data_IF_663136935014
#
_entry.id   IF_663136935014
#
_cell.length_a   1.000
_cell.length_b   1.000
_cell.length_c   1.000
_cell.angle_alpha   90.00
_cell.angle_beta   90.00
_cell.angle_gamma   90.00
#
_symmetry.space_group_name_H-M   'P 1'
#
loop_
_entity.id
_entity.type
_entity.pdbx_description
1 polymer ?
#
# COMPACT_ATOMS: atom_id res chain seq x y z
N UNK A 1 4.36 -25.95 10.76
CA UNK A 1 2.61 -25.64 10.64
C UNK A 1 1.75 -26.44 10.89
N UNK A 2 0.72 -25.77 11.75
CA UNK A 2 -0.01 -26.50 12.26
C UNK A 2 -1.45 -26.88 11.12
N UNK A 3 -2.02 -27.79 11.61
CA UNK A 3 -2.53 -28.61 11.41
C UNK A 3 -4.32 -27.91 10.82
N UNK A 4 -4.38 -26.45 11.21
CA UNK A 4 -5.35 -25.52 10.80
C UNK A 4 -4.99 -24.84 9.77
N UNK A 5 -3.51 -24.54 9.27
CA UNK A 5 -3.10 -23.73 8.15
C UNK A 5 -3.50 -24.61 6.53
N UNK A 6 -3.23 -25.77 6.70
CA UNK A 6 -3.17 -26.76 5.91
C UNK A 6 -4.30 -27.06 5.20
N UNK A 7 -5.60 -27.05 6.15
CA UNK A 7 -7.14 -27.05 5.83
C UNK A 7 -7.75 -25.59 5.01
N UNK A 8 -6.98 -24.57 5.14
CA UNK A 8 -7.74 -23.32 4.82
C UNK A 8 -6.81 -23.35 3.34
N UNK A 9 -5.83 -23.45 3.41
CA UNK A 9 -5.41 -23.63 2.04
C UNK A 9 -5.95 -24.47 0.86
N UNK A 10 -6.47 -25.80 1.75
CA UNK A 10 -7.47 -26.78 0.44
C UNK A 10 -8.38 -26.18 0.43
N UNK A 11 -9.64 -25.37 1.06
CA UNK A 11 -10.85 -24.65 0.36
C UNK A 11 -10.44 -23.80 -0.42
N UNK A 12 -9.34 -22.77 -0.57
CA UNK A 12 -9.00 -21.91 -1.19
C UNK A 12 -8.90 -22.18 -2.03
N UNK A 13 -7.87 -23.82 -2.76
CA UNK A 13 -7.30 -24.16 -3.94
C UNK A 13 -8.73 -24.69 -4.62
N UNK A 14 -9.84 -24.91 -4.00
CA UNK A 14 -10.85 -25.73 -4.61
C UNK A 14 -12.27 -24.67 -5.53
N UNK A 15 -11.75 -23.06 -5.25
CA UNK A 15 -12.46 -21.70 -5.92
C UNK A 15 -11.98 -21.61 -7.42
N UNK A 16 -11.22 -22.04 -7.65
CA UNK A 16 -10.39 -21.90 -9.01
C UNK A 16 -9.44 -20.41 -9.66
N UNK A 17 -8.96 -20.22 -8.30
CA UNK A 17 -7.69 -19.13 -8.61
C UNK A 17 -6.83 -20.46 -8.59
N UNK A 18 -6.11 -19.95 -9.50
CA UNK A 18 -4.30 -20.19 -9.73
C UNK A 18 -3.96 -22.02 -9.39
N UNK A 19 -4.45 -22.93 -10.46
CA UNK A 19 -3.31 -24.28 -10.22
C UNK A 19 -2.31 -23.92 -11.14
N UNK A 20 -2.07 -23.01 -11.97
CA UNK A 20 -0.68 -23.22 -12.70
C UNK A 20 0.35 -22.48 -12.12
N UNK A 21 0.22 -21.64 -10.78
CA UNK A 21 1.23 -21.48 -10.04
C UNK A 21 1.32 -22.09 -9.03
N UNK A 22 1.07 -23.23 -8.50
CA UNK A 22 1.18 -24.33 -7.21
C UNK A 22 2.94 -24.01 -6.77
N UNK A 23 3.68 -24.51 -7.81
CA UNK A 23 5.39 -24.42 -7.24
C UNK A 23 5.91 -23.12 -6.83
N UNK A 24 5.07 -22.26 -6.65
CA UNK A 24 5.94 -20.89 -6.39
C UNK A 24 5.15 -20.45 -5.04
N UNK A 25 4.21 -21.28 -4.77
CA UNK A 25 3.10 -20.84 -3.62
C UNK A 25 3.61 -21.70 -2.22
N UNK A 26 3.87 -23.06 -2.55
CA UNK A 26 4.92 -24.07 -1.55
C UNK A 26 5.67 -23.55 -1.03
N UNK A 27 6.65 -22.37 -1.58
CA UNK A 27 7.92 -22.03 -0.69
C UNK A 27 7.37 -20.91 0.18
N UNK A 28 6.43 -20.27 -0.15
CA UNK A 28 6.41 -18.81 0.74
C UNK A 28 5.85 -19.38 2.11
N UNK A 29 6.45 -18.94 3.31
CA UNK A 29 6.43 -18.98 4.98
C UNK A 29 6.75 -18.35 5.33
N UNK A 30 7.04 -16.73 5.14
CA UNK A 30 6.92 -15.61 5.91
C UNK A 30 6.30 -14.64 4.79
N UNK A 31 6.05 -13.24 5.54
CA UNK A 31 5.76 -12.34 4.44
C UNK A 31 6.45 -12.06 3.94
N UNK A 32 7.53 -11.82 3.96
CA UNK A 32 8.95 -11.84 2.98
C UNK A 32 8.87 -12.09 1.46
N UNK A 33 8.49 -13.37 1.81
CA UNK A 33 8.48 -14.54 0.80
C UNK A 33 7.35 -14.28 -0.36
N UNK A 34 5.85 -13.63 0.34
CA UNK A 34 5.08 -13.10 -0.57
C UNK A 34 5.30 -11.93 -0.78
N UNK A 35 5.99 -11.24 -0.17
CA UNK A 35 6.81 -9.79 -0.76
C UNK A 35 7.27 -9.65 -2.33
N UNK A 36 8.20 -10.72 -1.85
CA UNK A 36 8.90 -11.64 -3.20
C UNK A 36 8.36 -11.05 -4.53
N UNK A 37 7.16 -12.09 -4.02
CA UNK A 37 6.47 -13.00 -5.28
C UNK A 37 5.18 -11.71 -5.77
N UNK A 38 4.66 -10.94 -4.82
CA UNK A 38 3.97 -10.17 -5.55
C UNK A 38 4.83 -9.37 -6.22
N UNK A 39 6.02 -8.55 -5.84
CA UNK A 39 6.93 -7.61 -6.60
C UNK A 39 7.45 -8.31 -7.86
N UNK A 40 7.41 -9.70 -8.21
CA UNK A 40 7.42 -10.21 -9.32
C UNK A 40 6.22 -10.40 -10.26
N UNK A 41 5.14 -10.51 -10.06
CA UNK A 41 3.61 -10.45 -10.72
C UNK A 41 3.81 -9.00 -10.66
N UNK A 42 3.87 -7.44 -10.08
CA UNK A 42 3.82 -6.07 -10.29
C UNK A 42 4.58 -6.19 -11.51
N UNK A 43 5.81 -6.36 -11.72
CA UNK A 43 6.54 -6.41 -12.83
C UNK A 43 5.97 -7.28 -14.16
N UNK A 44 5.37 -7.94 -14.23
CA UNK A 44 4.36 -8.88 -15.36
C UNK A 44 3.65 -8.09 -15.44
N UNK A 45 2.88 -7.12 -15.11
CA UNK A 45 1.57 -6.63 -15.20
C UNK A 45 0.67 -7.32 -14.56
N UNK A 46 0.67 -8.46 -13.81
CA UNK A 46 -0.10 -9.28 -12.75
C UNK A 46 -0.67 -8.76 -11.92
N UNK A 47 -1.23 -7.59 -11.74
CA UNK A 47 -1.72 -6.88 -10.46
C UNK A 47 -2.72 -7.13 -9.82
N UNK A 48 -3.61 -7.65 -9.88
CA UNK A 48 -5.05 -8.40 -9.36
C UNK A 48 -3.96 -9.88 -8.76
N UNK A 49 -3.57 -10.82 -9.80
CA UNK A 49 -2.53 -12.12 -8.68
C UNK A 49 -1.80 -11.48 -7.41
N UNK A 50 -0.95 -10.42 -7.70
CA UNK A 50 -0.15 -9.80 -6.91
C UNK A 50 -0.76 -9.42 -5.78
N UNK A 51 -2.12 -8.75 -5.76
CA UNK A 51 -2.95 -8.50 -4.44
C UNK A 51 -4.31 -9.64 -4.06
N UNK A 52 -4.19 -10.52 -4.77
CA UNK A 52 -4.27 -11.77 -3.90
C UNK A 52 -3.66 -12.04 -3.23
N UNK A 53 -2.63 -12.53 -3.52
CA UNK A 53 -1.53 -12.78 -2.91
C UNK A 53 -1.45 -12.25 -1.67
N UNK A 54 -1.09 -11.09 -1.72
CA UNK A 54 -1.07 -9.93 -0.33
C UNK A 54 -2.00 -9.96 0.80
N UNK A 55 -3.43 -9.92 0.00
CA UNK A 55 -3.98 -10.49 0.59
C UNK A 55 -3.96 -12.18 1.39
N UNK A 56 -3.96 -13.26 0.91
CA UNK A 56 -3.26 -13.92 1.43
C UNK A 56 -2.08 -14.00 2.96
N UNK A 57 -1.38 -13.33 2.06
CA UNK A 57 -0.39 -12.95 3.39
C UNK A 57 -0.13 -12.56 4.12
N UNK A 58 -1.78 -11.60 4.49
CA UNK A 58 -2.43 -10.77 5.69
C UNK A 58 -3.46 -11.51 5.99
N UNK A 59 -3.79 -12.22 5.70
CA UNK A 59 -4.73 -13.58 6.81
C UNK A 59 -3.46 -14.19 8.06
N UNK A 60 -2.31 -14.26 7.30
CA UNK A 60 -1.21 -15.23 8.48
C UNK A 60 -0.29 -14.08 9.28
N UNK A 61 -0.38 -13.23 8.30
CA UNK A 61 0.74 -11.51 8.97
C UNK A 61 -0.46 -10.48 8.87
N UNK A 62 -1.51 -10.53 9.80
CA UNK A 62 -2.03 -9.08 9.57
C UNK A 62 -1.75 -7.70 10.19
N UNK A 63 -0.71 -7.95 10.90
CA UNK A 63 0.00 -6.88 11.52
C UNK A 63 1.28 -6.20 10.92
N UNK A 64 1.55 -6.61 9.54
CA UNK A 64 2.36 -7.00 8.79
C UNK A 64 2.67 -5.15 7.72
N UNK A 65 3.40 -4.06 8.32
CA UNK A 65 3.20 -3.12 7.73
C UNK A 65 3.49 -3.10 5.78
N UNK A 66 4.11 -4.05 5.73
CA UNK A 66 4.58 -4.18 4.59
C UNK A 66 3.95 -4.83 3.67
N UNK A 67 3.02 -5.59 4.03
CA UNK A 67 1.96 -6.00 3.16
C UNK A 67 1.08 -5.30 2.88
N UNK A 68 0.56 -4.52 4.04
CA UNK A 68 -0.76 -3.54 3.58
C UNK A 68 -0.12 -2.58 2.69
N UNK A 69 1.18 -1.80 3.16
CA UNK A 69 1.65 -1.20 2.08
C UNK A 69 1.78 -1.36 1.06
N UNK A 70 2.09 -2.39 0.38
CA UNK A 70 2.42 -3.04 -1.19
C UNK A 70 0.84 -3.13 -1.57
N UNK A 71 -0.12 -3.51 -1.13
CA UNK A 71 -1.64 -3.80 -1.11
C UNK A 71 -1.99 -1.93 -1.73
N UNK A 72 -1.64 -1.29 -0.86
CA UNK A 72 -1.80 0.17 -0.98
C UNK A 72 -1.11 0.50 -2.27
N UNK A 73 0.43 0.32 -2.99
CA UNK A 73 0.69 0.49 -3.83
C UNK A 73 0.12 -0.14 -5.36
N UNK A 74 -0.68 -1.03 -5.17
CA UNK A 74 -0.86 -1.78 -6.01
C UNK A 74 -2.01 -0.88 -6.52
N UNK A 75 -3.41 -0.73 -5.62
CA UNK A 75 -4.32 -0.40 -5.68
C UNK A 75 -4.69 1.69 -5.61
N UNK A 76 -3.91 1.79 -5.40
CA UNK A 76 -2.80 3.45 -5.21
C UNK A 76 -4.38 4.38 -6.93
N UNK A 77 -3.05 3.45 -8.01
CA UNK A 77 -3.18 4.20 -9.24
C UNK A 77 -4.74 3.61 -9.87
N UNK A 78 -5.61 2.65 -9.51
CA UNK A 78 -6.44 2.16 -10.51
C UNK A 78 -7.83 2.09 -9.11
N UNK A 79 -7.97 2.04 -7.92
CA UNK A 79 -8.57 1.76 -6.54
C UNK A 79 -8.43 2.44 -5.79
N UNK A 80 -8.45 3.36 -5.72
CA UNK A 80 -8.28 4.85 -4.97
C UNK A 80 -8.75 4.24 -3.53
N UNK A 81 -10.09 4.19 -3.42
CA UNK A 81 -11.29 4.08 -2.48
C UNK A 81 -10.40 2.88 -1.56
N UNK A 82 -10.12 1.94 -2.40
CA UNK A 82 -9.89 0.74 -1.78
C UNK A 82 -8.23 0.98 -0.72
N UNK A 83 -7.35 1.70 -1.78
CA UNK A 83 -6.15 2.03 -1.45
C UNK A 83 -6.19 3.06 -0.11
N UNK A 84 -7.18 3.87 -0.07
CA UNK A 84 -7.89 4.39 1.20
C UNK A 84 -8.32 3.75 2.53
N UNK A 85 -9.14 2.98 1.87
CA UNK A 85 -9.87 1.98 2.62
C UNK A 85 -8.96 1.10 3.76
N UNK A 86 -7.70 0.56 3.25
CA UNK A 86 -7.09 -0.11 3.75
C UNK A 86 -6.27 0.42 4.51
N UNK A 87 -5.52 1.81 3.95
CA UNK A 87 -4.33 2.52 4.85
C UNK A 87 -5.48 3.36 6.21
N UNK A 88 -6.76 3.49 6.02
CA UNK A 88 -7.39 3.47 7.20
C UNK A 88 -7.59 2.41 8.56
N UNK A 89 -7.46 1.34 7.89
CA UNK A 89 -7.78 -0.04 8.84
C UNK A 89 -6.23 -0.10 8.98
N UNK A 90 -5.12 0.12 8.65
CA UNK A 90 -3.41 0.41 9.20
C UNK A 90 -3.60 1.20 9.88
N UNK A 91 -3.99 2.44 9.95
CA UNK A 91 -4.09 3.19 10.74
C UNK A 91 -4.78 2.91 12.51
N UNK A 92 -6.11 2.70 12.00
CA UNK A 92 -6.30 1.98 13.12
C UNK A 92 -6.20 0.97 13.95
N UNK A 93 -5.46 -0.14 13.17
CA UNK A 93 -4.80 -1.15 13.68
C UNK A 93 -3.48 -0.85 14.31
N UNK A 94 -3.11 0.88 14.11
CA UNK A 94 -1.64 0.68 14.88
C UNK A 94 -0.26 0.20 13.86
N UNK A 95 -0.86 -0.38 12.80
CA UNK A 95 0.76 -0.72 12.21
C UNK A 95 0.69 -0.01 11.06
N UNK A 96 0.37 1.21 10.93
CA UNK A 96 0.96 2.08 9.70
C UNK A 96 2.24 3.11 9.84
N UNK A 97 3.18 2.97 9.53
CA UNK A 97 4.31 2.81 9.57
C UNK A 97 4.43 4.06 8.83
N UNK A 98 5.90 4.75 8.71
CA UNK A 98 6.84 5.86 7.24
C UNK A 98 6.42 5.33 6.03
N UNK A 99 6.53 3.51 5.60
CA UNK A 99 6.32 3.71 4.58
C UNK A 99 5.23 3.74 3.76
N UNK A 100 4.02 3.04 4.63
CA UNK A 100 2.27 3.08 4.95
C UNK A 100 2.36 4.81 4.28
N UNK A 101 2.53 5.49 5.29
CA UNK A 101 2.46 6.91 5.03
C UNK A 101 2.85 7.35 3.88
N UNK A 102 3.72 7.15 3.62
CA UNK A 102 4.63 8.09 2.33
C UNK A 102 4.18 6.66 1.15
N UNK A 103 3.57 5.61 1.11
CA UNK A 103 2.56 4.91 0.21
C UNK A 103 1.69 6.18 -0.32
N UNK A 104 0.87 6.35 0.56
CA UNK A 104 -0.02 7.51 0.34
C UNK A 104 0.03 8.55 0.24
N UNK A 105 1.01 8.94 0.67
CA UNK A 105 1.40 10.78 0.11
C UNK A 105 1.60 10.42 -1.76
N UNK A 106 2.38 9.45 -1.88
CA UNK A 106 3.03 9.09 -3.47
C UNK A 106 1.88 9.16 -4.42
N UNK A 107 0.86 8.44 -3.52
CA UNK A 107 -0.81 8.37 -4.81
C UNK A 107 -0.78 9.63 -5.04
N UNK A 108 -1.05 10.28 -4.31
CA UNK A 108 -1.41 12.14 -4.28
C UNK A 108 -0.31 12.18 -4.87
N UNK A 109 0.82 12.54 -5.51
CA UNK A 109 1.52 12.92 -5.76
C UNK A 109 1.54 12.55 -7.01
N UNK A 110 1.40 10.95 -7.95
CA UNK A 110 1.25 10.86 -9.12
C UNK A 110 0.06 11.01 -9.81
N UNK A 111 -1.15 11.65 -9.20
CA UNK A 111 -2.63 12.27 -9.38
C UNK A 111 -2.09 13.40 -10.50
N UNK A 112 -2.25 13.36 -11.57
CA UNK A 112 -2.56 14.58 -12.14
C UNK A 112 -3.88 15.66 -11.90
N UNK A 113 -3.75 16.66 -11.89
CA UNK A 113 -4.98 17.55 -11.88
C UNK A 113 -5.58 17.26 -10.44
N UNK A 114 -4.64 17.37 -9.36
CA UNK A 114 -5.16 17.31 -7.95
C UNK A 114 -6.54 18.36 -7.51
N UNK A 115 -7.23 17.82 -6.56
CA UNK A 115 -7.98 18.96 -6.45
C UNK A 115 -8.17 19.74 -5.54
N UNK A 116 -8.47 20.52 -4.70
CA UNK A 116 -7.83 21.33 -3.61
C UNK A 116 -8.18 20.61 -2.12
N UNK A 117 -9.48 19.90 -2.40
CA UNK A 117 -9.74 18.62 -1.02
C UNK A 117 -8.70 17.71 -1.18
N UNK A 118 -8.22 17.35 -2.48
CA UNK A 118 -7.02 16.14 -2.07
C UNK A 118 -6.06 16.84 -1.91
N UNK A 119 -5.59 17.73 -1.97
CA UNK A 119 -4.18 18.48 -1.45
C UNK A 119 -4.05 18.82 -0.32
N UNK A 120 -5.63 19.03 0.48
CA UNK A 120 -5.96 19.39 1.94
C UNK A 120 -5.80 18.22 2.72
N UNK A 121 -5.94 17.17 1.81
CA UNK A 121 -5.95 15.47 2.52
C UNK A 121 -4.28 15.58 2.41
N UNK A 122 -4.05 15.65 1.67
CA UNK A 122 -2.16 15.34 1.31
C UNK A 122 -1.47 16.25 2.69
N UNK A 123 -1.55 17.18 2.58
CA UNK A 123 -1.69 18.17 3.72
C UNK A 123 -1.86 17.74 5.34
N UNK A 124 -2.73 17.01 5.23
CA UNK A 124 -3.04 16.45 6.60
C UNK A 124 -2.46 15.13 6.77
N UNK A 125 -2.38 14.46 5.82
CA UNK A 125 -1.34 13.16 6.07
C UNK A 125 -0.11 13.70 6.87
N UNK A 126 0.40 14.58 5.81
CA UNK A 126 1.85 14.56 6.00
C UNK A 126 2.08 15.11 7.72
N UNK A 127 1.47 16.11 8.11
CA UNK A 127 1.36 16.97 9.34
C UNK A 127 1.15 15.73 10.36
N UNK A 128 -0.04 14.65 10.09
CA UNK A 128 -0.11 13.60 10.83
C UNK A 128 1.29 12.50 11.17
N UNK A 129 2.18 12.47 9.76
CA UNK A 129 3.25 11.81 9.82
C UNK A 129 4.19 12.35 10.79
N UNK A 130 4.19 13.93 10.54
CA UNK A 130 5.38 15.04 11.44
C UNK A 130 5.09 14.90 12.76
N UNK A 131 3.81 15.02 13.24
CA UNK A 131 3.33 14.90 14.89
C UNK A 131 3.38 13.13 15.48
N UNK A 132 3.26 12.32 14.60
CA UNK A 132 4.32 10.91 15.18
C UNK A 132 5.24 10.62 15.04
N UNK A 133 6.38 11.31 14.43
CA UNK A 133 7.87 11.51 14.17
C UNK A 133 7.97 10.75 13.57
N UNK A 134 7.04 10.53 12.41
CA UNK A 134 7.49 9.34 10.94
C UNK A 134 7.54 9.87 10.23
N UNK A 135 7.36 10.97 10.11
CA UNK A 135 7.77 12.23 8.62
C UNK A 135 9.64 12.28 8.83
N UNK A 136 9.87 11.52 7.15
CA UNK A 136 11.58 11.79 6.89
C UNK A 136 11.66 12.21 5.50
N UNK A 137 12.88 12.37 5.03
CA UNK A 137 12.91 12.88 3.77
C UNK A 137 12.45 12.53 2.67
N UNK A 138 11.84 11.52 2.69
CA UNK A 138 10.76 10.90 1.65
C UNK A 138 9.07 11.48 1.78
N UNK A 139 8.94 11.41 2.82
CA UNK A 139 7.79 12.36 3.03
C UNK A 139 7.32 14.00 2.41
N UNK A 140 8.72 14.93 2.90
CA UNK A 140 9.01 15.88 2.77
C UNK A 140 9.44 16.11 1.37
N UNK A 141 10.35 15.29 0.19
CA UNK A 141 10.49 15.26 -1.19
C UNK A 141 9.38 15.11 -1.89
N UNK A 142 8.00 14.05 -1.39
CA UNK A 142 6.67 13.75 -1.52
C UNK A 142 6.08 14.74 -1.63
N UNK A 143 6.00 15.90 -0.63
CA UNK A 143 4.91 16.71 -0.12
C UNK A 143 5.03 18.20 -1.14
N UNK A 144 6.63 18.02 -1.80
CA UNK A 144 7.06 18.98 -2.07
C UNK A 144 6.40 18.62 -4.16
N UNK A 145 6.79 17.70 -4.48
CA UNK A 145 6.11 17.14 -5.29
C UNK A 145 4.43 17.43 -6.08
N UNK A 146 4.10 16.80 -4.91
CA UNK A 146 2.58 17.29 -4.50
C UNK A 146 2.03 18.76 -4.98
N UNK A 147 2.77 19.89 -4.01
CA UNK A 147 2.39 20.95 -4.27
C UNK A 147 3.00 21.91 -5.96
N UNK A 148 4.43 21.05 -6.35
CA UNK A 148 4.40 21.06 -8.08
C UNK A 148 3.42 20.85 -8.71
N UNK A 149 2.62 19.39 -8.45
CA UNK A 149 1.81 19.32 -9.30
C UNK A 149 0.16 19.80 -8.89
N UNK A 150 -0.13 20.28 -8.10
CA UNK A 150 -1.42 21.00 -7.68
C UNK A 150 -1.64 22.34 -8.23
N UNK A 151 -0.42 22.74 -8.52
CA UNK A 151 -0.53 24.54 -9.24
C UNK A 151 -1.03 25.07 -8.08
N UNK A 152 -0.09 25.65 -7.17
CA UNK A 152 0.02 26.62 -6.11
C UNK A 152 1.24 27.65 -7.14
N UNK A 153 0.38 28.57 -7.23
CA UNK A 153 1.37 30.06 -7.48
C UNK A 153 2.40 30.29 -6.73
N UNK A 154 3.18 30.83 -6.61
CA UNK A 154 4.41 31.46 -5.61
C UNK A 154 4.39 31.94 -4.67
N UNK A 155 3.05 32.38 -4.67
CA UNK A 155 2.19 33.45 -3.61
C UNK A 155 1.86 32.55 -2.39
N UNK A 156 1.87 30.72 -2.54
CA UNK A 156 1.34 29.60 -1.89
C UNK A 156 2.86 29.23 -0.85
N UNK A 157 4.11 29.74 -1.37
CA UNK A 157 5.19 28.81 -0.73
C UNK A 157 5.84 30.06 0.62
N UNK A 158 5.56 31.10 0.31
CA UNK A 158 5.91 32.33 1.46
C UNK A 158 5.12 32.09 2.97
N UNK A 159 4.53 30.88 2.90
CA UNK A 159 3.11 30.82 4.59
C UNK A 159 3.66 29.51 5.30
N UNK A 160 4.73 28.44 4.16
CA UNK A 160 5.11 27.52 4.68
C UNK A 160 6.32 27.47 5.84
#
# INVERSE_FOLDING_TARGET
>A
MSFKQRNKNRRFRQNGGFSQYEPLYEKLKTAKDYSIAAKKLIRQGEFEKAASLLREGREHWPTNPFLVSQLIKIYGPYKFREAKALFEEAKQKGIADDVTYNTVLNIYAKRHNLSPQDLEKAQKLFEEAKQKGIANEVSYATMLNIYANSSLSPQDLEKA
#
